data_IF_738933554692
#
_entry.id   IF_738933554692
#
_cell.length_a   1.000
_cell.length_b   1.000
_cell.length_c   1.000
_cell.angle_alpha   90.00
_cell.angle_beta   90.00
_cell.angle_gamma   90.00
#
_symmetry.space_group_name_H-M   'P 1'
#
loop_
_entity.id
_entity.type
_entity.pdbx_description
1 polymer ?
#
# COMPACT_ATOMS: atom_id res chain seq x y z
N UNK A 1 0.21 23.56 -33.38
CA UNK A 1 1.10 22.97 -32.93
C UNK A 1 0.47 23.11 -30.97
N UNK A 2 0.48 22.17 -30.83
CA UNK A 2 0.48 21.39 -29.28
C UNK A 2 1.93 22.32 -28.49
N UNK A 3 1.38 23.20 -27.77
CA UNK A 3 2.52 23.82 -27.16
C UNK A 3 3.20 22.74 -25.64
N UNK A 4 3.75 22.07 -26.04
CA UNK A 4 4.19 20.96 -24.51
C UNK A 4 4.38 22.38 -23.62
N UNK A 5 3.48 21.94 -22.21
CA UNK A 5 3.26 22.84 -21.17
C UNK A 5 4.89 22.12 -20.28
N UNK A 6 5.50 22.89 -20.58
CA UNK A 6 7.06 22.44 -20.06
C UNK A 6 7.21 22.85 -18.40
N UNK A 7 5.98 22.45 -18.11
CA UNK A 7 6.04 23.03 -16.65
C UNK A 7 6.59 21.18 -15.70
N UNK A 8 7.66 22.27 -15.02
CA UNK A 8 8.24 21.33 -14.02
C UNK A 8 7.50 20.75 -12.98
N UNK A 9 7.05 19.58 -13.05
CA UNK A 9 6.54 18.51 -11.76
C UNK A 9 7.09 19.06 -10.82
N UNK A 10 6.87 19.86 -9.79
CA UNK A 10 7.56 19.62 -8.04
C UNK A 10 6.78 19.38 -7.50
N UNK A 11 6.51 18.03 -7.68
CA UNK A 11 5.84 16.88 -6.44
C UNK A 11 6.97 16.62 -5.16
N UNK A 12 5.46 16.97 -4.36
CA UNK A 12 6.77 17.08 -2.58
C UNK A 12 6.47 15.15 -2.03
N UNK A 13 5.32 14.61 -2.23
CA UNK A 13 4.55 13.50 -2.21
C UNK A 13 4.24 12.49 -3.60
N UNK A 14 4.75 11.32 -3.36
CA UNK A 14 3.89 10.59 -4.18
C UNK A 14 3.33 8.88 -3.69
N UNK A 15 2.40 8.66 -3.80
CA UNK A 15 1.83 7.84 -2.93
C UNK A 15 1.70 6.62 -4.30
N UNK A 16 1.63 5.46 -3.58
CA UNK A 16 2.24 4.57 -4.87
C UNK A 16 1.43 3.01 -4.03
N UNK A 17 1.24 2.11 -4.54
CA UNK A 17 1.11 0.82 -4.03
C UNK A 17 2.79 0.32 -3.21
N UNK A 18 2.31 -0.95 -2.75
CA UNK A 18 3.86 -1.83 -2.32
C UNK A 18 4.29 -2.73 -3.19
N UNK A 19 4.59 -2.38 -4.87
CA UNK A 19 5.70 -2.73 -5.67
C UNK A 19 6.57 -1.88 -6.11
N UNK A 20 8.08 -3.28 -5.80
CA UNK A 20 9.16 -2.83 -5.34
C UNK A 20 9.55 -1.73 -6.76
N UNK A 21 8.56 -1.86 -8.10
CA UNK A 21 9.22 -1.86 -9.10
C UNK A 21 8.96 -0.30 -9.49
N UNK A 22 7.72 0.32 -8.69
CA UNK A 22 7.17 1.47 -8.90
C UNK A 22 7.94 2.68 -7.74
N UNK A 23 8.20 1.91 -6.54
CA UNK A 23 9.10 2.47 -5.59
C UNK A 23 10.62 2.96 -6.30
N UNK A 24 11.11 2.16 -6.81
CA UNK A 24 12.58 2.28 -7.73
C UNK A 24 12.13 3.28 -8.50
N UNK A 25 11.07 3.19 -9.34
CA UNK A 25 11.01 4.45 -10.56
C UNK A 25 11.03 5.61 -9.86
N UNK A 26 10.06 5.61 -9.25
CA UNK A 26 9.99 7.52 -8.36
C UNK A 26 11.21 7.86 -7.39
N UNK A 27 11.77 7.05 -6.54
CA UNK A 27 13.14 7.27 -6.75
C UNK A 27 13.79 7.38 -7.53
N UNK A 28 14.66 6.93 -8.67
CA UNK A 28 15.11 7.72 -9.89
C UNK A 28 14.47 8.64 -10.54
N UNK A 29 13.36 8.47 -10.91
CA UNK A 29 12.70 10.20 -11.43
C UNK A 29 12.81 11.56 -10.81
N UNK A 30 12.55 11.43 -9.60
CA UNK A 30 12.33 12.26 -8.13
C UNK A 30 13.15 11.70 -6.96
N UNK A 31 14.13 12.09 -7.37
CA UNK A 31 15.26 12.49 -5.85
C UNK A 31 14.52 13.29 -4.68
N UNK A 32 13.96 14.05 -4.83
CA UNK A 32 13.65 14.78 -3.62
C UNK A 32 12.33 14.77 -3.13
N UNK A 33 11.38 13.24 -3.50
CA UNK A 33 10.39 13.23 -3.05
C UNK A 33 9.94 12.47 -1.73
N UNK A 34 8.83 12.85 -1.41
CA UNK A 34 8.19 11.68 -0.57
C UNK A 34 7.49 10.79 -0.33
N UNK A 35 8.46 9.45 -0.77
CA UNK A 35 7.74 8.26 -1.51
C UNK A 35 6.25 7.61 -0.29
N UNK A 36 5.46 7.55 -0.20
CA UNK A 36 4.56 7.00 1.05
C UNK A 36 3.49 5.71 0.33
N UNK A 37 3.49 4.62 0.99
CA UNK A 37 2.84 3.64 0.26
C UNK A 37 1.48 4.10 0.76
N UNK A 38 0.21 3.26 0.25
CA UNK A 38 -0.71 3.55 -0.02
C UNK A 38 -1.69 2.07 1.74
N UNK A 39 -2.09 3.19 2.80
CA UNK A 39 -2.75 2.26 3.94
C UNK A 39 -3.63 1.13 3.15
N UNK A 40 -4.42 1.09 2.65
CA UNK A 40 -5.90 0.54 2.02
C UNK A 40 -4.45 -0.70 1.59
N UNK A 41 -3.53 -0.83 0.57
CA UNK A 41 -3.15 -1.96 0.45
C UNK A 41 -2.22 -2.59 0.98
N UNK A 42 -1.38 -2.06 2.27
CA UNK A 42 -0.68 -2.46 3.40
C UNK A 42 -1.79 -3.35 4.19
N UNK A 43 -2.92 -2.89 4.30
CA UNK A 43 -3.84 -3.58 5.00
C UNK A 43 -4.77 -4.34 4.35
N UNK A 44 -4.71 -4.70 3.35
CA UNK A 44 -5.25 -5.56 2.29
C UNK A 44 -3.98 -6.99 2.33
N UNK A 45 -2.64 -6.43 2.01
CA UNK A 45 -1.62 -7.48 2.29
C UNK A 45 -0.93 -7.94 3.12
N UNK A 46 -2.00 -7.46 4.42
CA UNK A 46 -1.85 -7.85 6.05
C UNK A 46 -2.99 -9.37 6.17
N UNK A 47 -3.92 -8.73 5.81
CA UNK A 47 -5.52 -9.67 5.52
C UNK A 47 -5.45 -10.39 4.65
N UNK A 48 -4.66 -10.52 3.79
CA UNK A 48 -4.26 -12.02 2.46
C UNK A 48 -3.38 -12.49 3.25
N UNK A 49 -2.62 -12.52 4.08
CA UNK A 49 -1.64 -13.05 4.94
C UNK A 49 -2.08 -13.52 5.90
N UNK A 50 -3.33 -13.16 6.76
CA UNK A 50 -4.02 -13.75 7.68
C UNK A 50 -5.00 -14.47 7.13
N UNK A 51 -5.62 -14.12 6.04
CA UNK A 51 -6.46 -15.53 5.51
C UNK A 51 -5.85 -16.67 4.64
N UNK A 52 -4.23 -16.57 4.78
CA UNK A 52 -3.20 -17.58 3.82
C UNK A 52 -2.85 -18.72 5.49
N UNK A 53 -3.13 -17.80 6.25
CA UNK A 53 -2.83 -18.41 7.24
C UNK A 53 -3.77 -19.20 8.02
N UNK A 54 -4.84 -19.24 7.74
CA UNK A 54 -6.58 -19.72 7.73
C UNK A 54 -6.91 -19.25 9.41
N UNK A 55 -6.30 -17.87 9.65
CA UNK A 55 -6.49 -17.18 10.78
C UNK A 55 -7.88 -16.47 10.62
N UNK A 56 -8.44 -16.47 9.08
CA UNK A 56 -9.76 -15.57 9.36
C UNK A 56 -10.95 -15.51 10.20
N UNK A 57 -11.19 -17.14 10.66
CA UNK A 57 -12.34 -16.64 12.15
C UNK A 57 -12.01 -16.35 13.27
N UNK A 58 -10.58 -16.99 13.63
CA UNK A 58 -10.09 -16.09 14.87
C UNK A 58 -10.06 -14.60 14.67
N UNK A 59 -9.72 -14.46 13.50
CA UNK A 59 -9.47 -12.53 13.41
C UNK A 59 -10.75 -12.17 13.81
N UNK A 60 -12.35 -12.37 13.04
CA UNK A 60 -13.68 -11.83 13.34
C UNK A 60 -13.99 -12.17 14.81
N UNK A 61 -13.72 -13.42 15.41
CA UNK A 61 -13.98 -13.34 16.75
C UNK A 61 -13.28 -12.03 17.54
N UNK A 62 -14.42 -11.67 17.85
CA UNK A 62 -13.55 -10.40 18.83
C UNK A 62 -13.33 -10.65 20.16
N UNK A 63 -13.50 -11.73 20.81
CA UNK A 63 -13.53 -12.15 22.41
C UNK A 63 -12.12 -13.35 22.00
N UNK A 64 -11.30 -13.49 20.90
CA UNK A 64 -9.97 -14.45 20.47
C UNK A 64 -9.25 -13.48 20.87
N UNK A 65 -8.40 -14.20 21.85
CA UNK A 65 -6.82 -13.64 21.73
C UNK A 65 -6.13 -13.10 20.72
N UNK A 66 -6.00 -13.81 19.97
CA UNK A 66 -5.85 -13.49 18.36
C UNK A 66 -6.18 -12.77 17.22
N UNK A 67 -7.57 -12.43 17.47
CA UNK A 67 -8.03 -11.44 16.69
C UNK A 67 -7.58 -10.17 17.35
N UNK A 68 -7.74 -10.24 18.51
CA UNK A 68 -7.38 -8.83 19.66
C UNK A 68 -5.78 -8.49 18.97
N UNK A 69 -4.80 -9.39 18.80
CA UNK A 69 -3.53 -9.24 18.67
C UNK A 69 -3.08 -8.93 17.24
N UNK A 70 -4.12 -9.41 16.50
CA UNK A 70 -3.42 -9.25 14.94
C UNK A 70 -4.92 -7.65 14.56
N UNK A 71 -5.86 -7.47 15.42
CA UNK A 71 -5.85 -5.98 15.51
C UNK A 71 -5.37 -4.84 15.85
N UNK A 72 -4.77 -5.56 16.82
CA UNK A 72 -3.66 -4.33 17.63
C UNK A 72 -2.05 -4.22 16.24
N UNK A 73 -2.04 -5.43 15.61
CA UNK A 73 -0.96 -5.02 14.34
C UNK A 73 -1.55 -3.96 13.18
N UNK A 74 -2.06 -4.13 13.16
CA UNK A 74 -3.30 -2.65 12.28
C UNK A 74 -3.16 -1.88 12.68
N UNK A 75 -3.07 -1.27 13.96
CA UNK A 75 -2.74 0.29 14.88
C UNK A 75 -1.19 0.34 14.45
N UNK A 76 -0.03 -0.78 14.15
CA UNK A 76 1.63 0.28 13.92
C UNK A 76 1.37 1.68 12.93
N UNK A 77 0.45 1.12 11.49
CA UNK A 77 0.73 2.04 10.74
C UNK A 77 0.44 3.52 10.99
N UNK A 78 -0.30 3.74 12.24
CA UNK A 78 -0.49 4.83 12.52
C UNK A 78 0.37 5.40 13.79
N UNK A 79 1.55 4.96 14.49
CA UNK A 79 2.67 5.26 15.13
C UNK A 79 3.65 6.12 13.80
N UNK A 80 4.35 6.28 14.76
CA UNK A 80 5.83 7.63 14.14
C UNK A 80 6.55 6.19 13.98
N UNK A 81 7.91 5.94 12.64
CA UNK A 81 9.01 5.14 12.26
C UNK A 81 9.27 4.59 13.55
N UNK A 82 9.74 5.98 14.43
CA UNK A 82 10.58 5.40 15.46
C UNK A 82 9.95 4.77 16.34
N UNK A 83 8.79 4.48 16.45
CA UNK A 83 7.88 4.03 18.20
C UNK A 83 7.48 2.57 17.45
N UNK A 84 7.64 1.92 16.36
CA UNK A 84 6.83 0.88 15.69
C UNK A 84 8.52 -0.43 15.95
N UNK A 85 9.32 -0.14 16.39
CA UNK A 85 10.47 -1.22 16.78
C UNK A 85 9.84 -1.25 18.39
N UNK A 86 9.98 -0.76 18.75
CA UNK A 86 9.49 -0.82 20.36
C UNK A 86 8.26 -1.32 20.78
N UNK A 87 6.89 -0.85 20.19
CA UNK A 87 5.80 -1.17 19.69
C UNK A 87 5.61 -3.05 19.64
N UNK A 88 6.33 -3.22 18.21
CA UNK A 88 6.64 -4.42 17.88
C UNK A 88 7.31 -5.84 18.71
N UNK A 89 8.11 -5.06 19.47
CA UNK A 89 9.38 -6.07 20.34
C UNK A 89 8.94 -6.32 21.77
N UNK A 90 8.14 -5.39 22.17
CA UNK A 90 7.77 -5.14 23.80
C UNK A 90 6.24 -5.46 24.08
N UNK A 91 4.91 -4.46 23.15
CA UNK A 91 4.28 -4.18 23.48
C UNK A 91 3.43 -5.71 22.98
N UNK A 92 3.43 -5.51 21.87
CA UNK A 92 2.68 -6.77 21.00
C UNK A 92 3.17 -7.86 21.21
N UNK A 93 4.60 -8.06 21.59
CA UNK A 93 5.24 -10.19 21.88
C UNK A 93 4.52 -9.96 23.27
N UNK A 94 4.44 -9.12 24.11
CA UNK A 94 4.30 -9.77 25.50
C UNK A 94 2.83 -9.90 25.37
N UNK A 95 1.77 -9.83 24.56
CA UNK A 95 0.37 -10.26 24.18
C UNK A 95 0.13 -10.99 23.13
N UNK A 96 1.55 -11.64 22.39
CA UNK A 96 1.10 -12.33 21.24
C UNK A 96 0.94 -13.83 22.00
N UNK A 97 -0.04 -14.28 21.13
CA UNK A 97 -0.89 -15.74 21.25
C UNK A 97 0.00 -17.03 20.76
N UNK A 98 -0.04 -17.81 21.66
CA UNK A 98 0.86 -19.11 21.87
C UNK A 98 0.15 -19.85 20.32
N UNK A 99 0.81 -19.46 19.46
CA UNK A 99 0.14 -20.03 17.95
C UNK A 99 0.87 -20.06 17.11
N UNK A 100 1.54 -21.12 16.69
CA UNK A 100 2.53 -21.33 15.76
C UNK A 100 2.56 -20.52 14.09
N UNK A 101 1.03 -19.97 13.68
CA UNK A 101 0.34 -18.97 12.57
C UNK A 101 0.39 -17.64 12.94
N UNK A 102 0.21 -17.67 14.43
CA UNK A 102 0.78 -16.38 14.14
C UNK A 102 2.32 -16.23 14.46
N UNK A 103 3.06 -17.10 14.81
CA UNK A 103 4.67 -16.97 14.72
C UNK A 103 5.05 -16.86 13.08
N UNK A 104 3.99 -17.12 12.33
CA UNK A 104 4.68 -17.07 11.00
C UNK A 104 3.79 -15.82 10.05
N UNK A 105 2.99 -14.82 11.19
CA UNK A 105 2.68 -13.53 11.00
C UNK A 105 3.62 -12.85 11.36
N UNK A 106 3.99 -12.64 12.15
CA UNK A 106 5.21 -12.02 12.90
C UNK A 106 6.47 -12.13 11.92
N UNK A 107 6.35 -13.01 11.70
CA UNK A 107 8.01 -13.04 10.81
C UNK A 107 7.76 -12.67 9.11
N UNK A 108 6.63 -12.92 9.29
CA UNK A 108 6.15 -11.87 8.11
C UNK A 108 6.26 -10.42 7.84
N UNK A 109 5.90 -9.70 8.63
CA UNK A 109 6.03 -8.52 9.31
C UNK A 109 7.50 -8.26 9.34
N UNK A 110 8.30 -9.10 10.28
CA UNK A 110 9.45 -9.10 10.31
C UNK A 110 10.55 -8.56 8.79
N UNK A 111 9.97 -9.54 7.73
CA UNK A 111 11.05 -9.82 6.52
C UNK A 111 10.16 -8.73 5.86
N UNK A 112 9.13 -8.51 6.02
CA UNK A 112 8.63 -7.07 4.94
C UNK A 112 8.40 -5.60 5.52
N UNK A 113 8.44 -5.33 6.76
CA UNK A 113 7.94 -4.25 7.35
C UNK A 113 8.96 -3.72 8.27
N UNK A 114 9.00 -4.44 9.52
CA UNK A 114 9.47 -4.02 10.86
C UNK A 114 11.08 -4.02 10.99
N UNK A 115 11.94 -5.22 10.19
CA UNK A 115 13.11 -5.65 10.44
C UNK A 115 14.21 -4.38 9.56
N UNK A 116 15.52 -3.69 10.08
CA UNK A 116 16.38 -2.80 9.28
C UNK A 116 16.28 -3.23 7.97
N UNK A 117 16.69 -4.76 7.74
CA UNK A 117 16.76 -4.77 6.51
C UNK A 117 15.13 -5.09 5.95
N UNK A 118 14.01 -4.91 6.20
CA UNK A 118 13.26 -5.09 5.48
C UNK A 118 12.94 -4.79 4.35
N UNK A 119 12.21 -5.18 3.89
CA UNK A 119 11.43 -4.83 1.79
C UNK A 119 10.79 -3.38 2.39
N UNK A 120 10.04 -3.44 3.32
CA UNK A 120 9.64 -1.58 3.04
C UNK A 120 10.28 -0.85 4.32
N UNK A 121 10.68 0.29 4.16
CA UNK A 121 11.14 0.82 5.07
C UNK A 121 10.10 1.09 5.77
N UNK A 122 10.35 1.44 6.96
CA UNK A 122 9.11 2.13 7.87
C UNK A 122 8.74 3.59 7.55
N UNK A 123 9.67 4.72 7.12
CA UNK A 123 9.35 5.67 6.67
C UNK A 123 8.34 6.18 5.13
N UNK A 124 8.20 4.90 4.50
CA UNK A 124 6.99 4.61 3.98
C UNK A 124 6.03 4.19 4.14
N UNK A 125 5.79 3.55 5.29
CA UNK A 125 4.42 2.76 5.25
C UNK A 125 3.80 3.41 6.34
N UNK A 126 4.70 3.97 7.38
CA UNK A 126 4.19 4.35 9.20
C UNK A 126 3.60 6.01 8.93
N UNK A 127 3.18 6.67 9.41
CA UNK A 127 2.60 7.97 9.76
C UNK A 127 1.72 8.35 10.99
N UNK A 128 2.22 8.84 12.19
CA UNK A 128 1.29 9.62 12.88
C UNK A 128 0.43 11.08 12.40
N UNK A 129 -0.33 10.45 11.63
CA UNK A 129 -1.43 11.11 10.87
C UNK A 129 -2.91 10.25 10.94
N UNK A 130 -3.75 11.60 11.00
CA UNK A 130 -5.38 10.66 10.67
C UNK A 130 -5.95 11.30 9.25
N UNK A 131 -4.94 11.41 8.69
CA UNK A 131 -5.13 11.96 6.68
C UNK A 131 -5.87 10.89 6.31
N UNK A 132 -6.43 11.07 5.20
CA UNK A 132 -6.83 9.69 4.96
C UNK A 132 -6.43 9.89 3.04
N UNK A 133 -5.59 10.24 2.69
CA UNK A 133 -4.75 11.06 1.66
C UNK A 133 -4.28 9.46 0.72
N UNK A 134 -3.70 9.10 1.93
CA UNK A 134 -2.74 7.59 1.01
C UNK A 134 -3.49 6.67 0.69
N UNK A 135 -4.01 6.84 -0.25
CA UNK A 135 -5.48 5.97 -1.16
C UNK A 135 -4.90 6.34 -2.53
N UNK A 136 -4.61 4.76 -3.31
CA UNK A 136 -4.30 5.14 -4.50
C UNK A 136 -5.77 5.06 -5.67
N UNK A 137 -7.26 5.43 -4.53
CA UNK A 137 -8.76 5.67 -5.25
C UNK A 137 -8.83 6.24 -6.47
N UNK A 138 -7.87 7.70 -6.88
CA UNK A 138 -7.96 8.39 -8.10
C UNK A 138 -7.62 7.63 -9.26
N UNK A 139 -5.96 6.62 -9.15
CA UNK A 139 -5.66 5.32 -10.04
C UNK A 139 -6.01 4.74 -10.05
N UNK A 140 -7.15 4.11 -9.11
CA UNK A 140 -7.93 2.51 -9.17
C UNK A 140 -9.28 3.09 -10.29
N UNK A 141 -10.20 4.25 -9.54
CA UNK A 141 -10.93 4.81 -10.23
C UNK A 141 -10.97 5.70 -11.82
N UNK A 142 -9.90 5.66 -12.51
CA UNK A 142 -8.90 6.25 -13.45
C UNK A 142 -9.00 4.90 -14.20
N UNK A 143 -8.42 3.76 -13.68
CA UNK A 143 -7.83 2.57 -14.30
C UNK A 143 -9.36 1.95 -14.65
N UNK A 144 -10.32 1.68 -13.48
CA UNK A 144 -11.11 1.25 -13.75
C UNK A 144 -12.38 2.21 -15.10
N UNK A 145 -12.41 3.36 -14.85
CA UNK A 145 -13.25 4.46 -15.95
C UNK A 145 -12.79 3.60 -17.38
N UNK A 146 -11.30 3.85 -17.37
CA UNK A 146 -10.18 2.95 -18.61
C UNK A 146 -10.95 2.17 -19.24
N UNK A 147 -10.77 1.02 -18.19
CA UNK A 147 -11.26 -0.69 -18.59
C UNK A 147 -12.75 -0.86 -18.90
N UNK A 148 -13.31 -0.39 -18.43
CA UNK A 148 -14.98 0.25 -18.61
C UNK A 148 -14.95 0.61 -19.98
N UNK A 149 -13.87 1.62 -20.89
CA UNK A 149 -13.97 1.43 -22.52
C UNK A 149 -14.11 0.62 -23.20
N UNK A 150 -13.28 -0.30 -22.81
CA UNK A 150 -12.98 -1.99 -23.73
C UNK A 150 -13.86 -2.84 -23.56
N UNK A 151 -14.77 -3.34 -24.73
CA UNK A 151 -15.59 -4.85 -24.68
C UNK A 151 -14.71 -6.18 -24.45
N UNK A 152 -13.48 -5.74 -24.64
CA UNK A 152 -12.47 -7.19 -24.48
C UNK A 152 -11.57 -7.27 -23.69
N UNK A 153 -11.35 -8.47 -22.86
CA UNK A 153 -10.07 -8.51 -22.17
C UNK A 153 -8.31 -7.82 -22.87
N UNK A 154 -8.54 -7.92 -24.39
CA UNK A 154 -7.43 -7.98 -25.40
C UNK A 154 -8.11 -6.81 -26.35
N UNK A 155 -7.85 -5.90 -26.38
CA UNK A 155 -8.43 -5.13 -27.59
C UNK A 155 -7.21 -5.05 -28.26
N UNK A 156 -7.67 -5.00 -29.97
CA UNK A 156 -6.67 -4.44 -30.70
C UNK A 156 -5.87 -2.96 -30.73
N UNK A 157 -4.73 -2.96 -31.40
CA UNK A 157 -3.94 -2.01 -31.05
C UNK A 157 -4.59 -0.37 -30.93
N UNK A 158 -5.17 -0.48 -32.37
CA UNK A 158 -5.85 0.42 -32.82
C UNK A 158 -6.73 1.51 -32.07
N UNK A 159 -7.69 0.15 -31.54
CA UNK A 159 -9.09 0.69 -30.48
C UNK A 159 -8.59 0.91 -29.29
N UNK A 160 -7.42 0.49 -28.69
CA UNK A 160 -6.93 0.61 -27.31
C UNK A 160 -6.34 2.25 -28.01
N UNK A 161 -5.17 2.72 -29.09
CA UNK A 161 -4.90 3.55 -28.90
C UNK A 161 -5.71 5.15 -29.29
N UNK A 162 -7.37 4.45 -30.01
CA UNK A 162 -8.21 5.23 -30.25
C UNK A 162 -8.91 6.20 -28.90
N UNK A 163 -9.56 4.59 -27.82
CA UNK A 163 -9.30 4.88 -26.38
C UNK A 163 -8.90 6.00 -25.73
N UNK A 164 -7.15 5.60 -25.54
CA UNK A 164 -6.24 6.32 -25.11
C UNK A 164 -6.22 8.17 -25.33
N UNK A 165 -6.54 8.45 -26.63
CA UNK A 165 -6.12 9.36 -27.30
C UNK A 165 -7.33 10.27 -26.82
N UNK A 166 -8.56 9.64 -26.75
CA UNK A 166 -9.86 10.06 -26.26
C UNK A 166 -9.93 10.64 -24.74
N UNK A 167 -9.51 9.74 -23.77
CA UNK A 167 -9.50 10.09 -22.45
C UNK A 167 -8.38 10.90 -22.26
N UNK A 168 -7.16 11.46 -23.14
CA UNK A 168 -6.55 12.11 -22.76
C UNK A 168 -6.74 13.58 -23.20
N UNK A 169 -7.49 13.98 -24.07
CA UNK A 169 -8.39 15.02 -24.66
C UNK A 169 -9.06 15.27 -23.79
N UNK A 170 -9.84 14.23 -23.18
CA UNK A 170 -11.16 14.78 -21.67
C UNK A 170 -9.94 15.39 -20.96
N UNK A 171 -8.95 14.97 -20.62
CA UNK A 171 -8.23 14.95 -19.12
C UNK A 171 -7.34 16.21 -19.18
N UNK A 172 -7.17 16.95 -20.58
CA UNK A 172 -6.35 17.94 -20.74
C UNK A 172 -7.05 19.33 -20.13
N UNK A 173 -6.89 19.87 -19.02
CA UNK A 173 -7.49 20.99 -19.40
C UNK A 173 -6.56 22.33 -18.87
#
# INVERSE_FOLDING_TARGET
QVEKCNKKLALRTVFADFEEAIQQAVTVVWTNVSLKCCRFHLGQSWWRKIQALGLTSLYKDKESNVGKYLTYCFGMPFLNPEDVGDCFLEALSSIQPQNYRIVKFADYLVDNYVSGSAKFPLEIWTEMSSSLQRTTNACESFHSRFNSSFYFAHPHIFQFLTVLIDFQSETYV
#
